data_IF_692302037144
#
_entry.id   IF_692302037144
#
_cell.length_a   1.000
_cell.length_b   1.000
_cell.length_c   1.000
_cell.angle_alpha   90.00
_cell.angle_beta   90.00
_cell.angle_gamma   90.00
#
_symmetry.space_group_name_H-M   'P 1'
#
loop_
_entity.id
_entity.type
_entity.pdbx_description
1 polymer ?
#
# COMPACT_ATOMS: atom_id res chain seq x y z
N UNK A 1 16.45 -23.76 3.64
CA UNK A 1 15.20 -24.40 4.22
C UNK A 1 14.96 -24.65 5.21
N UNK A 2 15.89 -25.08 6.22
CA UNK A 2 15.89 -25.68 7.45
C UNK A 2 15.50 -24.70 8.81
N UNK A 3 15.21 -23.58 8.43
CA UNK A 3 14.61 -22.66 9.62
C UNK A 3 13.01 -22.33 9.17
N UNK A 4 12.21 -22.94 8.26
CA UNK A 4 10.99 -22.34 7.86
C UNK A 4 9.72 -22.42 9.13
N UNK A 5 9.61 -23.94 9.23
CA UNK A 5 8.71 -23.89 10.30
C UNK A 5 9.01 -23.46 11.58
N UNK A 6 10.46 -23.40 12.52
CA UNK A 6 10.41 -23.05 13.52
C UNK A 6 10.17 -21.08 13.30
N UNK A 7 10.68 -20.81 12.06
CA UNK A 7 10.52 -19.24 12.28
C UNK A 7 8.61 -19.05 12.01
N UNK A 8 7.36 -19.95 11.01
CA UNK A 8 6.17 -19.98 11.26
C UNK A 8 5.75 -19.69 12.18
N UNK A 9 6.57 -20.76 13.07
CA UNK A 9 6.00 -21.37 14.84
C UNK A 9 6.65 -19.27 15.61
N UNK A 10 7.14 -19.07 15.59
CA UNK A 10 7.35 -17.31 15.88
C UNK A 10 6.77 -16.65 15.37
N UNK A 11 6.12 -16.52 14.54
CA UNK A 11 5.19 -15.85 13.85
C UNK A 11 3.86 -15.63 14.20
N UNK A 12 3.47 -16.98 14.86
CA UNK A 12 2.28 -16.84 15.32
C UNK A 12 2.38 -16.33 16.79
N UNK A 13 3.41 -16.43 17.47
CA UNK A 13 3.12 -16.03 19.28
C UNK A 13 3.38 -14.47 19.13
N UNK A 14 2.40 -14.61 19.93
CA UNK A 14 2.40 -12.85 20.52
C UNK A 14 3.67 -12.11 21.18
N UNK A 15 3.63 -11.08 20.97
CA UNK A 15 4.85 -10.10 21.50
C UNK A 15 6.31 -10.70 20.83
N UNK A 16 6.26 -11.68 19.98
CA UNK A 16 7.57 -12.15 18.83
C UNK A 16 7.56 -10.76 18.03
N UNK A 17 8.89 -10.12 17.89
CA UNK A 17 8.98 -9.33 16.47
C UNK A 17 9.73 -9.65 15.99
N UNK A 18 10.31 -8.81 14.31
CA UNK A 18 11.73 -9.10 13.90
C UNK A 18 12.77 -8.96 14.48
N UNK A 19 12.99 -8.05 15.32
CA UNK A 19 14.21 -7.81 16.45
C UNK A 19 14.47 -9.09 17.62
N UNK A 20 13.42 -9.49 18.10
CA UNK A 20 13.61 -10.59 18.96
C UNK A 20 14.02 -12.27 17.95
N UNK A 21 13.73 -12.55 17.07
CA UNK A 21 14.16 -13.26 15.66
C UNK A 21 15.27 -13.22 15.46
N UNK A 22 15.32 -12.25 15.17
CA UNK A 22 17.67 -11.54 14.84
C UNK A 22 18.31 -12.50 16.01
N UNK A 23 17.77 -11.73 17.16
CA UNK A 23 18.87 -12.13 18.41
C UNK A 23 18.56 -13.63 18.75
N UNK A 24 17.31 -14.23 18.58
CA UNK A 24 17.60 -15.58 18.44
C UNK A 24 17.88 -16.49 17.29
N UNK A 25 18.04 -16.18 16.04
CA UNK A 25 19.24 -17.01 15.25
C UNK A 25 20.63 -16.26 15.31
N UNK A 26 20.62 -15.29 15.74
CA UNK A 26 22.50 -15.30 16.20
C UNK A 26 22.97 -16.33 17.46
N UNK A 27 22.09 -16.27 18.03
CA UNK A 27 21.97 -17.77 19.02
C UNK A 27 22.14 -18.75 18.68
N UNK A 28 21.21 -19.24 17.91
CA UNK A 28 21.07 -20.39 17.58
C UNK A 28 20.65 -20.28 15.82
N UNK A 29 21.88 -20.58 14.97
CA UNK A 29 21.45 -20.39 13.55
C UNK A 29 20.59 -21.31 12.85
N UNK A 30 20.42 -22.87 13.75
CA UNK A 30 19.64 -23.63 13.36
C UNK A 30 18.04 -23.17 14.35
N UNK A 31 17.15 -22.85 14.03
CA UNK A 31 16.11 -22.55 15.53
C UNK A 31 15.14 -24.00 15.21
N UNK A 32 15.70 -25.30 14.73
CA UNK A 32 15.39 -26.09 15.30
C UNK A 32 15.66 -26.41 16.58
N UNK A 33 16.95 -26.35 16.52
CA UNK A 33 18.06 -26.96 17.89
C UNK A 33 17.04 -26.16 19.04
N UNK A 34 16.90 -24.70 18.55
CA UNK A 34 15.88 -24.37 20.17
C UNK A 34 14.80 -24.87 20.31
N UNK A 35 14.25 -25.16 19.60
CA UNK A 35 12.20 -25.90 19.79
C UNK A 35 12.87 -27.45 20.04
N UNK A 36 14.09 -27.97 20.16
CA UNK A 36 14.47 -29.14 21.02
C UNK A 36 14.33 -29.59 22.64
N UNK A 37 15.07 -28.28 23.00
CA UNK A 37 15.61 -27.33 24.33
C UNK A 37 14.47 -27.79 25.17
N UNK A 38 14.54 -28.17 26.87
CA UNK A 38 13.69 -27.76 27.50
C UNK A 38 13.41 -26.18 28.05
N UNK A 39 12.15 -25.93 28.89
CA UNK A 39 12.20 -24.67 29.15
C UNK A 39 13.24 -24.13 30.29
N UNK A 40 13.97 -25.02 31.20
CA UNK A 40 14.88 -25.14 31.74
C UNK A 40 16.41 -24.48 30.73
N UNK A 41 16.61 -24.97 29.92
CA UNK A 41 17.84 -25.00 29.32
C UNK A 41 17.87 -23.57 28.57
N UNK A 42 16.32 -23.20 28.21
CA UNK A 42 16.58 -21.83 27.35
C UNK A 42 16.58 -20.75 28.29
N UNK A 43 15.88 -20.85 29.33
CA UNK A 43 16.01 -19.66 30.59
C UNK A 43 17.86 -19.77 30.75
N UNK A 44 18.22 -20.72 31.26
CA UNK A 44 19.97 -20.97 31.52
C UNK A 44 20.39 -20.02 30.16
N UNK A 45 19.62 -20.52 28.86
CA UNK A 45 20.31 -19.59 27.86
C UNK A 45 20.40 -18.17 27.56
N UNK A 46 19.76 -17.71 28.56
CA UNK A 46 19.16 -16.48 28.87
C UNK A 46 17.83 -15.65 28.45
N UNK A 47 16.86 -16.62 28.00
CA UNK A 47 15.51 -16.21 27.42
C UNK A 47 14.71 -16.23 28.91
N UNK A 48 14.39 -14.83 28.61
CA UNK A 48 13.00 -14.44 29.84
C UNK A 48 12.29 -15.89 29.55
N UNK A 49 11.73 -16.22 31.14
CA UNK A 49 10.98 -17.48 31.14
C UNK A 49 9.20 -17.07 30.69
N UNK A 50 8.81 -16.31 30.32
CA UNK A 50 7.79 -16.18 29.08
C UNK A 50 8.03 -16.41 27.82
N UNK A 51 9.09 -16.19 27.39
CA UNK A 51 9.69 -16.56 26.12
C UNK A 51 9.43 -18.29 25.76
N UNK A 52 10.84 -18.50 27.04
CA UNK A 52 11.34 -20.31 26.89
C UNK A 52 9.56 -20.51 27.07
N UNK A 53 8.90 -20.49 27.84
CA UNK A 53 7.62 -21.26 28.03
C UNK A 53 6.58 -21.35 26.77
N UNK A 54 6.66 -19.96 26.34
CA UNK A 54 5.39 -19.62 25.04
C UNK A 54 6.47 -20.79 23.96
N UNK A 55 7.46 -20.75 23.43
CA UNK A 55 8.00 -21.68 22.68
C UNK A 55 7.63 -22.96 22.77
N UNK A 56 8.08 -23.69 24.35
CA UNK A 56 7.39 -25.16 24.98
C UNK A 56 6.16 -25.42 24.64
N UNK A 57 5.33 -24.19 24.99
CA UNK A 57 3.57 -24.61 24.70
C UNK A 57 3.45 -23.96 23.48
N UNK A 58 4.08 -24.09 22.45
CA UNK A 58 2.98 -23.82 20.78
C UNK A 58 2.74 -25.00 20.73
N UNK A 59 1.70 -25.23 19.94
CA UNK A 59 1.41 -26.23 19.31
C UNK A 59 1.79 -26.38 17.79
N UNK A 60 2.64 -27.57 17.60
CA UNK A 60 2.67 -27.23 15.56
C UNK A 60 1.53 -27.12 15.17
N UNK A 61 0.75 -27.41 15.50
CA UNK A 61 -0.73 -27.72 14.49
C UNK A 61 -0.94 -26.38 13.92
N UNK A 62 -0.56 -25.19 14.56
CA UNK A 62 -0.87 -23.97 13.92
C UNK A 62 0.15 -23.91 12.57
N UNK A 63 0.95 -24.18 12.57
CA UNK A 63 1.48 -23.73 11.15
C UNK A 63 1.32 -24.93 10.35
N UNK A 64 0.14 -26.07 10.42
CA UNK A 64 0.10 -27.18 9.34
C UNK A 64 -0.75 -25.77 8.46
N UNK A 65 -1.84 -25.14 8.97
CA UNK A 65 -2.50 -24.28 8.22
C UNK A 65 -1.46 -23.45 6.92
N UNK A 66 -0.36 -22.99 7.71
CA UNK A 66 0.50 -22.18 6.57
C UNK A 66 1.79 -22.99 5.69
N UNK A 67 1.29 -24.38 6.24
CA UNK A 67 2.23 -25.20 5.12
C UNK A 67 1.09 -25.72 3.94
N UNK A 68 -0.03 -25.81 4.69
CA UNK A 68 -1.28 -26.45 3.67
C UNK A 68 -1.11 -25.13 2.41
N UNK A 69 -1.11 -24.28 2.92
CA UNK A 69 -1.67 -22.87 2.09
C UNK A 69 -0.31 -22.65 1.27
N UNK A 70 0.86 -23.02 1.55
CA UNK A 70 1.80 -23.29 0.76
C UNK A 70 2.04 -23.79 -0.72
N UNK A 71 1.29 -25.00 -0.09
CA UNK A 71 1.47 -26.13 -1.28
C UNK A 71 -0.06 -26.23 -1.99
N UNK A 72 -0.62 -25.55 -1.75
CA UNK A 72 -2.13 -25.35 -2.76
C UNK A 72 -2.18 -24.75 -3.74
N UNK A 73 -1.18 -23.82 -4.07
CA UNK A 73 -0.68 -23.59 -5.20
C UNK A 73 0.45 -22.89 -5.55
N UNK A 74 1.07 -22.62 -6.94
CA UNK A 74 2.53 -22.60 -7.53
C UNK A 74 2.73 -21.32 -6.66
N UNK A 75 1.34 -20.06 -7.05
CA UNK A 75 1.85 -19.08 -6.88
C UNK A 75 2.05 -18.71 -5.63
N UNK A 76 1.60 -19.20 -4.02
CA UNK A 76 1.91 -19.05 -3.03
C UNK A 76 3.37 -19.57 -3.07
N UNK A 77 3.97 -18.53 -1.89
CA UNK A 77 5.18 -18.43 -1.81
C UNK A 77 4.97 -18.17 -0.11
N UNK A 78 6.21 -18.32 0.92
CA UNK A 78 6.70 -18.06 2.28
C UNK A 78 7.82 -17.67 1.75
N UNK A 79 8.83 -16.08 1.77
CA UNK A 79 9.98 -15.42 2.23
C UNK A 79 10.46 -15.70 3.32
N UNK A 80 11.60 -15.69 3.58
CA UNK A 80 12.61 -15.36 4.70
C UNK A 80 13.13 -14.68 4.35
N UNK A 81 14.38 -14.36 5.41
CA UNK A 81 15.43 -13.28 5.21
C UNK A 81 16.60 -14.30 4.37
N UNK A 82 16.73 -15.42 4.25
CA UNK A 82 17.51 -16.29 3.58
C UNK A 82 16.75 -16.73 1.81
N UNK A 83 15.65 -16.11 2.03
CA UNK A 83 15.38 -16.50 0.66
C UNK A 83 15.79 -15.53 -0.60
N UNK A 84 15.79 -16.04 -1.72
CA UNK A 84 16.62 -14.99 -2.86
C UNK A 84 15.53 -14.20 -3.42
N UNK A 85 14.66 -14.44 -3.08
CA UNK A 85 13.38 -13.14 -3.68
C UNK A 85 13.46 -12.36 -2.56
N UNK A 86 13.64 -12.54 -1.55
CA UNK A 86 13.70 -11.22 0.03
C UNK A 86 14.16 -9.89 -0.47
N UNK A 87 13.21 -8.99 -0.52
CA UNK A 87 14.06 -7.56 -0.86
C UNK A 87 15.02 -6.79 -0.18
N UNK A 88 16.30 -6.69 -0.78
CA UNK A 88 17.45 -6.11 -0.38
C UNK A 88 17.22 -4.86 0.26
N UNK A 89 16.33 -4.28 0.04
CA UNK A 89 15.85 -3.15 0.32
C UNK A 89 14.81 -2.90 1.63
N UNK A 90 14.43 -3.84 1.62
CA UNK A 90 13.00 -4.11 2.69
C UNK A 90 14.47 -4.78 4.45
N UNK A 91 15.75 -5.36 3.71
CA UNK A 91 16.18 -6.31 4.59
C UNK A 91 16.83 -5.50 5.35
N UNK A 92 17.43 -3.92 5.25
CA UNK A 92 17.89 -2.55 5.64
C UNK A 92 17.17 -2.06 6.49
N UNK A 93 15.27 -2.26 6.73
CA UNK A 93 15.01 -0.88 7.53
C UNK A 93 15.83 -2.17 9.25
N UNK A 94 14.86 -1.22 9.88
CA UNK A 94 15.20 -1.41 10.92
C UNK A 94 14.85 -2.58 11.94
N UNK A 95 13.63 -2.77 11.17
CA UNK A 95 12.79 -4.02 11.88
C UNK A 95 11.85 -4.67 10.43
N UNK A 96 12.97 -5.31 9.81
CA UNK A 96 12.75 -6.43 8.73
C UNK A 96 11.65 -7.52 9.17
N UNK A 97 10.89 -7.62 8.27
CA UNK A 97 9.27 -8.50 8.73
C UNK A 97 10.71 -10.45 8.34
N UNK A 98 10.37 -10.85 9.50
CA UNK A 98 11.15 -12.32 8.87
C UNK A 98 10.41 -13.51 8.50
N UNK A 99 8.98 -13.04 8.08
CA UNK A 99 8.29 -13.72 7.26
C UNK A 99 7.27 -13.11 6.44
N UNK A 100 7.19 -13.35 4.49
CA UNK A 100 6.72 -12.62 4.04
C UNK A 100 6.02 -13.43 3.71
N UNK A 101 4.39 -13.56 3.80
CA UNK A 101 3.74 -14.40 2.72
C UNK A 101 3.70 -13.53 1.55
N UNK A 102 3.40 -14.20 0.22
CA UNK A 102 3.50 -13.62 -0.91
C UNK A 102 2.56 -14.63 -1.90
N UNK A 103 1.54 -14.07 -2.45
CA UNK A 103 0.92 -14.23 -3.62
C UNK A 103 0.54 -13.70 -4.70
N UNK A 104 1.04 -14.52 -6.19
CA UNK A 104 1.34 -13.95 -7.37
C UNK A 104 2.72 -14.50 -7.68
N UNK A 105 3.13 -12.84 -8.68
CA UNK A 105 4.24 -13.66 -9.40
C UNK A 105 5.82 -12.88 -8.47
N UNK A 106 7.12 -13.05 -8.11
CA UNK A 106 7.65 -13.11 -7.33
C UNK A 106 8.50 -12.09 -7.97
N UNK A 107 8.40 -11.97 -9.32
CA UNK A 107 9.31 -10.79 -10.43
C UNK A 107 8.63 -9.41 -10.23
N UNK A 108 7.74 -9.23 -9.44
CA UNK A 108 7.17 -7.86 -9.08
C UNK A 108 8.27 -7.42 -7.95
N UNK A 109 8.55 -8.02 -7.21
CA UNK A 109 9.60 -7.94 -6.29
C UNK A 109 11.60 -7.53 -6.81
N UNK A 110 11.76 -7.66 -7.99
CA UNK A 110 12.87 -7.79 -8.83
C UNK A 110 12.97 -6.25 -9.61
N UNK A 111 12.12 -5.62 -10.22
CA UNK A 111 11.99 -4.64 -10.32
C UNK A 111 12.30 -3.04 -9.54
N UNK A 112 12.64 -1.88 -9.75
CA UNK A 112 12.58 -0.94 -9.38
C UNK A 112 10.92 -0.25 -8.82
N UNK A 113 11.12 -0.34 -7.19
CA UNK A 113 9.85 0.28 -6.90
C UNK A 113 9.61 1.24 -6.58
N UNK A 114 8.62 1.68 -7.08
CA UNK A 114 7.89 3.03 -6.27
C UNK A 114 6.41 3.00 -5.14
N UNK A 115 6.70 3.72 -4.04
CA UNK A 115 5.48 3.16 -3.44
C UNK A 115 4.55 4.97 -3.56
N UNK A 116 3.34 4.51 -4.50
CA UNK A 116 2.12 5.49 -4.66
C UNK A 116 0.79 5.27 -2.75
N UNK A 117 0.99 6.31 -2.43
CA UNK A 117 0.36 6.23 -1.38
C UNK A 117 -0.26 7.60 -1.06
N UNK A 118 -1.96 7.68 -0.53
CA UNK A 118 -2.73 8.90 -0.06
C UNK A 118 -4.02 8.71 0.65
N UNK A 119 -4.71 9.59 0.19
CA UNK A 119 -5.81 9.49 1.45
C UNK A 119 -7.07 8.56 0.74
N UNK A 120 -7.55 7.64 2.10
CA UNK A 120 -8.55 6.84 1.80
C UNK A 120 -9.56 7.27 1.24
N UNK A 121 -9.86 8.82 0.99
CA UNK A 121 -11.26 9.43 1.16
C UNK A 121 -10.81 10.80 0.03
N UNK A 122 -10.23 10.30 -1.24
CA UNK A 122 -9.14 11.38 -1.94
C UNK A 122 -10.32 11.74 -3.25
N UNK A 123 -10.06 13.35 -3.93
CA UNK A 123 -10.70 13.80 -4.17
C UNK A 123 -10.98 13.31 -5.52
N UNK A 124 -11.89 13.54 -6.42
CA UNK A 124 -11.64 12.82 -8.07
C UNK A 124 -10.47 13.36 -9.04
N UNK A 125 -9.87 14.21 -8.69
CA UNK A 125 -8.57 14.66 -8.94
C UNK A 125 -7.53 13.80 -8.58
N UNK A 126 -7.56 13.30 -7.09
CA UNK A 126 -6.60 12.91 -6.49
C UNK A 126 -6.63 11.56 -7.18
N UNK A 127 -7.74 10.56 -7.37
CA UNK A 127 -7.96 9.19 -7.83
C UNK A 127 -7.42 9.53 -9.05
N UNK A 128 -8.12 10.44 -9.58
CA UNK A 128 -7.25 10.72 -11.08
C UNK A 128 -5.86 10.60 -11.64
N UNK A 129 -5.04 11.53 -10.70
CA UNK A 129 -3.79 11.28 -10.80
C UNK A 129 -3.05 10.34 -10.21
N UNK A 130 -3.21 9.53 -9.16
CA UNK A 130 -3.12 8.23 -9.21
C UNK A 130 -2.95 7.55 -9.83
N UNK A 131 -4.07 7.20 -10.43
CA UNK A 131 -3.80 6.15 -11.84
C UNK A 131 -3.20 6.79 -13.08
N UNK A 132 -3.11 8.27 -13.61
CA UNK A 132 -2.32 8.35 -14.41
C UNK A 132 -0.64 8.32 -14.44
N UNK A 133 -0.75 8.88 -13.16
CA UNK A 133 0.91 8.84 -12.67
C UNK A 133 1.14 6.99 -12.56
N UNK A 134 0.33 6.57 -12.06
CA UNK A 134 0.67 5.20 -11.71
C UNK A 134 0.99 4.06 -13.28
N UNK A 135 -0.05 4.20 -14.26
CA UNK A 135 -0.40 3.67 -15.41
C UNK A 135 1.21 4.20 -16.28
N UNK A 136 1.90 5.50 -16.52
CA UNK A 136 2.45 6.22 -17.08
C UNK A 136 3.72 5.26 -16.44
N UNK A 137 3.92 5.55 -15.08
CA UNK A 137 5.61 5.19 -14.25
C UNK A 137 5.88 3.49 -14.84
N UNK A 138 4.71 3.02 -14.66
CA UNK A 138 4.47 1.22 -14.72
C UNK A 138 4.93 0.86 -16.34
N UNK A 139 4.76 1.55 -17.14
CA UNK A 139 5.51 1.63 -18.59
C UNK A 139 6.85 1.51 -18.71
N UNK A 140 7.74 2.48 -17.81
CA UNK A 140 8.89 2.24 -17.75
C UNK A 140 9.82 1.21 -17.08
N UNK A 141 9.15 0.20 -16.76
CA UNK A 141 9.52 -1.07 -15.96
C UNK A 141 9.32 -0.73 -14.50
N UNK A 142 8.63 -0.08 -13.64
CA UNK A 142 8.93 0.38 -12.38
C UNK A 142 7.76 -0.49 -11.77
N UNK A 143 7.85 -1.31 -10.58
CA UNK A 143 6.72 -1.77 -9.70
C UNK A 143 5.95 -0.56 -8.83
N UNK A 144 4.69 -0.80 -8.93
CA UNK A 144 3.71 0.21 -8.16
C UNK A 144 3.79 -0.71 -6.60
N UNK A 145 4.09 -0.11 -5.41
CA UNK A 145 3.89 -0.56 -4.31
C UNK A 145 2.85 0.19 -3.75
N UNK A 146 2.12 -0.12 -2.83
CA UNK A 146 0.33 0.50 -2.05
C UNK A 146 -0.09 -0.46 -0.84
N UNK A 147 -0.80 0.11 -0.71
CA UNK A 147 -1.70 -0.73 0.74
C UNK A 147 -2.74 -1.58 0.49
N UNK A 148 -3.33 -1.66 -0.93
CA UNK A 148 -4.68 -1.98 -1.10
C UNK A 148 -5.85 -1.44 -0.28
N UNK A 149 -5.76 -0.02 0.05
CA UNK A 149 -6.72 0.91 0.74
C UNK A 149 -7.19 1.22 -0.51
N UNK A 150 -8.48 2.02 0.49
CA UNK A 150 -9.16 3.44 -0.70
C UNK A 150 -8.61 4.38 -0.51
N UNK A 151 -9.37 4.67 -1.99
CA UNK A 151 -8.97 5.66 -2.72
C UNK A 151 -7.25 5.55 -3.48
N UNK A 152 -6.57 6.53 -2.58
CA UNK A 152 -5.37 6.68 -3.71
C UNK A 152 -4.71 5.55 -3.91
N UNK A 153 -4.54 4.43 -3.09
CA UNK A 153 -3.73 2.89 -3.05
C UNK A 153 -4.81 2.37 -4.27
N UNK A 154 -5.97 2.23 -4.13
CA UNK A 154 -6.75 1.82 -5.15
C UNK A 154 -6.33 2.19 -6.78
N UNK A 155 -6.05 3.47 -7.00
CA UNK A 155 -6.48 3.94 -8.14
C UNK A 155 -4.69 3.84 -8.48
N UNK A 156 -3.79 3.97 -7.80
CA UNK A 156 -2.64 3.42 -7.88
C UNK A 156 -2.39 1.97 -8.73
N UNK A 157 -3.04 1.01 -7.87
CA UNK A 157 -2.83 -0.65 -8.22
C UNK A 157 -3.39 -0.27 -9.76
N UNK A 158 -4.90 0.03 -9.82
CA UNK A 158 -5.68 -0.14 -10.93
C UNK A 158 -4.92 0.34 -12.29
N UNK A 159 -4.34 2.16 -11.91
CA UNK A 159 -3.30 2.33 -13.43
C UNK A 159 -2.29 1.10 -13.88
N UNK A 160 -1.88 0.72 -13.16
CA UNK A 160 -0.41 0.09 -13.22
C UNK A 160 -1.00 -1.48 -13.75
N UNK A 161 -2.40 -1.54 -13.33
CA UNK A 161 -2.67 -3.09 -14.28
C UNK A 161 -3.12 -2.79 -15.60
N UNK A 162 -4.00 -1.34 -15.85
CA UNK A 162 -4.15 -1.01 -16.96
C UNK A 162 -3.20 -1.26 -18.01
N UNK A 163 -1.67 -1.16 -17.83
CA UNK A 163 -0.61 -1.25 -19.05
C UNK A 163 -0.23 -2.81 -18.88
N UNK A 164 -0.63 -3.67 -18.28
CA UNK A 164 0.12 -4.75 -17.71
C UNK A 164 1.22 -4.48 -17.03
N UNK A 165 1.70 -3.35 -15.71
CA UNK A 165 2.78 -3.05 -14.95
C UNK A 165 2.35 -4.21 -13.81
N UNK A 166 3.46 -3.94 -13.20
CA UNK A 166 3.55 -4.89 -11.73
C UNK A 166 3.00 -4.16 -10.71
N UNK A 167 2.65 -4.95 -9.37
CA UNK A 167 2.12 -4.04 -8.93
C UNK A 167 1.87 -5.02 -7.69
N UNK A 168 2.43 -4.01 -6.30
CA UNK A 168 2.60 -4.99 -4.99
C UNK A 168 1.72 -4.65 -3.96
N UNK A 169 0.56 -5.37 -3.67
CA UNK A 169 -0.28 -4.84 -2.66
C UNK A 169 0.31 -5.50 -0.94
N UNK A 170 0.35 -4.35 -0.56
CA UNK A 170 1.18 -4.83 0.90
C UNK A 170 -0.15 -4.92 1.83
N UNK A 171 -0.58 -5.86 2.50
CA UNK A 171 -2.05 -6.22 3.50
C UNK A 171 -1.73 -5.92 5.15
N UNK A 172 -2.45 -5.78 5.62
CA UNK A 172 -2.34 -5.19 7.03
C UNK A 172 -3.43 -6.00 7.84
N UNK A 173 -3.68 -7.29 7.12
CA UNK A 173 -4.67 -8.62 7.52
C UNK A 173 -3.68 -10.21 7.21
N UNK A 174 -3.92 -11.25 7.26
CA UNK A 174 -3.51 -12.45 6.61
C UNK A 174 -3.63 -12.73 5.12
N UNK A 175 -2.88 -13.05 4.22
CA UNK A 175 -2.82 -12.98 3.25
C UNK A 175 -4.40 -13.50 2.50
N UNK A 176 -4.70 -14.67 3.25
CA UNK A 176 -5.85 -14.79 2.74
C UNK A 176 -7.39 -13.71 2.86
N UNK A 177 -7.08 -13.07 3.72
CA UNK A 177 -8.37 -11.71 4.09
C UNK A 177 -7.79 -10.45 3.59
N UNK A 178 -8.97 -10.24 2.34
CA UNK A 178 -8.92 -9.12 1.63
C UNK A 178 -9.55 -8.03 2.33
N UNK A 179 -8.68 -7.18 2.70
CA UNK A 179 -9.53 -5.50 3.31
C UNK A 179 -9.13 -4.30 2.61
N UNK A 180 -10.38 -3.47 2.70
CA UNK A 180 -11.66 -3.75 2.33
C UNK A 180 -12.15 -4.72 1.41
N UNK A 181 -13.13 -5.36 1.43
CA UNK A 181 -13.92 -6.84 1.34
C UNK A 181 -14.06 -6.03 -0.51
N UNK A 182 -14.67 -4.60 -0.60
CA UNK A 182 -14.75 -4.14 -2.17
C UNK A 182 -14.01 -4.80 -2.74
N UNK A 183 -12.33 -4.77 -2.38
CA UNK A 183 -11.30 -4.94 -3.22
C UNK A 183 -10.64 -6.01 -3.59
N UNK A 184 -12.03 -7.16 -3.46
CA UNK A 184 -11.16 -8.36 -3.71
C UNK A 184 -11.32 -8.60 -5.32
N UNK A 185 -11.74 -8.30 -6.04
CA UNK A 185 -11.54 -8.38 -7.60
C UNK A 185 -10.11 -7.25 -7.61
N UNK A 186 -10.22 -6.20 -7.43
CA UNK A 186 -8.83 -5.98 -7.57
C UNK A 186 -7.63 -6.94 -7.00
N UNK A 187 -7.65 -7.15 -5.77
CA UNK A 187 -6.73 -7.96 -5.39
C UNK A 187 -6.76 -9.20 -6.10
N UNK A 188 -7.29 -9.74 -6.82
CA UNK A 188 -7.92 -11.11 -7.46
C UNK A 188 -6.63 -10.65 -8.90
N UNK A 189 -7.07 -9.33 -9.37
CA UNK A 189 -6.15 -8.86 -10.94
C UNK A 189 -4.80 -8.57 -10.30
N UNK A 190 -4.50 -8.27 -9.00
CA UNK A 190 -2.99 -8.42 -8.79
C UNK A 190 -2.49 -9.63 -8.91
N UNK A 191 -3.07 -10.36 -8.37
CA UNK A 191 -2.44 -11.73 -8.26
C UNK A 191 -2.00 -12.23 -9.44
N UNK A 192 -2.42 -11.92 -10.65
CA UNK A 192 -2.70 -12.21 -12.08
C UNK A 192 -1.33 -12.06 -12.83
N UNK A 193 -0.82 -10.45 -12.37
CA UNK A 193 0.20 -10.07 -13.23
C UNK A 193 1.15 -9.00 -11.86
N UNK A 194 0.90 -9.55 -11.08
CA UNK A 194 1.23 -8.38 -9.31
C UNK A 194 1.67 -9.69 -8.64
N UNK A 195 1.74 -8.96 -7.05
CA UNK A 195 2.01 -9.70 -6.09
C UNK A 195 1.01 -9.07 -4.68
N UNK A 196 0.48 -10.11 -3.87
CA UNK A 196 0.04 -9.51 -2.28
C UNK A 196 0.84 -9.73 -1.75
N UNK A 197 1.37 -9.30 -0.84
CA UNK A 197 2.43 -9.11 0.63
C UNK A 197 1.68 -9.34 1.94
N UNK A 198 2.08 -10.22 2.87
CA UNK A 198 1.76 -10.11 4.03
C UNK A 198 2.82 -10.31 4.64
N UNK A 199 2.83 -9.71 6.02
CA UNK A 199 4.01 -10.29 7.33
C UNK A 199 3.10 -11.28 7.91
N UNK A 200 1.39 -10.76 8.31
CA UNK A 200 0.48 -11.28 9.27
C UNK A 200 0.39 -12.96 8.67
N UNK A 201 0.04 -13.84 9.64
CA UNK A 201 -0.22 -15.09 9.67
C UNK A 201 -1.45 -15.43 8.80
N UNK A 202 -1.76 -16.28 8.86
CA UNK A 202 -3.35 -16.31 7.93
C UNK A 202 -3.98 -16.63 8.68
N UNK A 203 -5.68 -16.22 8.23
CA UNK A 203 -6.76 -15.49 9.33
C UNK A 203 -6.90 -14.65 9.91
N UNK A 204 -5.38 -13.62 10.02
CA UNK A 204 -5.43 -12.70 10.32
C UNK A 204 -6.31 -11.56 10.32
N UNK A 205 -7.26 -10.76 11.30
CA UNK A 205 -8.46 -9.93 10.75
C UNK A 205 -7.64 -8.77 10.24
N UNK A 206 -8.38 -7.88 10.09
CA UNK A 206 -8.25 -6.24 9.97
C UNK A 206 -8.11 -5.70 11.51
N UNK A 207 -7.37 -5.46 11.82
CA UNK A 207 -7.02 -4.86 13.13
C UNK A 207 -6.28 -3.90 12.91
N UNK A 208 -6.60 -2.58 14.00
CA UNK A 208 -6.10 -0.82 13.60
C UNK A 208 -4.92 -0.81 13.57
N UNK A 209 -4.20 -1.59 14.29
CA UNK A 209 -2.73 -1.25 14.52
C UNK A 209 -1.94 -2.11 13.59
N UNK A 210 -2.18 -3.07 12.88
CA UNK A 210 -1.60 -3.80 11.51
C UNK A 210 -1.48 -3.15 10.08
N UNK A 211 -2.29 -1.30 10.13
CA UNK A 211 -2.10 -0.59 9.32
C UNK A 211 -0.56 0.00 8.93
N UNK A 212 -0.55 0.75 10.32
CA UNK A 212 0.84 1.42 10.83
C UNK A 212 1.99 0.75 10.44
N UNK A 213 1.97 -0.57 11.08
CA UNK A 213 3.21 -1.64 11.32
C UNK A 213 3.27 -2.34 9.69
N UNK A 214 2.17 -2.36 9.21
CA UNK A 214 2.14 -2.78 7.50
C UNK A 214 3.34 -1.53 6.73
N UNK A 215 2.63 -0.35 6.79
CA UNK A 215 2.92 0.38 6.22
C UNK A 215 4.88 0.95 6.36
N UNK A 216 5.49 0.32 6.98
CA UNK A 216 6.93 -0.17 6.74
C UNK A 216 7.77 -0.65 5.90
N UNK A 217 7.04 -1.62 5.70
CA UNK A 217 7.19 -2.66 4.37
C UNK A 217 6.83 -1.74 2.88
N UNK A 218 6.02 -1.10 2.75
CA UNK A 218 5.24 -0.05 1.76
C UNK A 218 6.96 0.25 1.26
N UNK A 219 7.09 1.47 2.21
CA UNK A 219 8.41 2.14 2.67
C UNK A 219 9.41 1.58 2.26
N UNK A 220 9.80 0.23 3.15
CA UNK A 220 10.90 -0.79 3.09
C UNK A 220 11.29 -0.99 1.73
N UNK A 221 9.95 -1.41 0.51
CA UNK A 221 10.20 -2.47 -0.13
C UNK A 221 10.13 -1.10 -1.69
N UNK A 222 10.60 0.19 -1.46
CA UNK A 222 10.56 1.37 -2.54
C UNK A 222 11.75 2.04 -2.63
N UNK A 223 11.91 2.47 -3.62
CA UNK A 223 13.30 3.69 -3.77
C UNK A 223 12.80 4.74 -2.91
N UNK A 224 11.61 5.11 -3.72
CA UNK A 224 10.77 6.18 -3.32
C UNK A 224 9.61 6.59 -2.92
N UNK A 225 9.04 7.53 -1.96
CA UNK A 225 7.33 7.46 -2.09
C UNK A 225 6.73 8.68 -2.63
N UNK A 226 5.79 8.37 -3.47
CA UNK A 226 4.78 9.28 -4.18
C UNK A 226 3.71 9.90 -3.08
N UNK A 227 3.81 10.72 -2.98
CA UNK A 227 2.83 11.58 -1.82
C UNK A 227 1.29 12.42 -2.78
N UNK A 228 0.29 11.09 -3.39
CA UNK A 228 -0.73 11.97 -3.95
C UNK A 228 -1.69 13.26 -3.27
N UNK A 229 -1.83 12.54 -2.56
CA UNK A 229 -3.03 14.06 -1.44
C UNK A 229 -2.91 13.05 -0.08
N UNK A 230 -2.93 14.17 0.71
CA UNK A 230 -2.94 13.65 1.72
C UNK A 230 -3.50 15.09 3.10
N UNK A 231 -4.42 14.57 3.89
CA UNK A 231 -4.72 15.46 4.84
C UNK A 231 -3.38 15.61 5.92
N UNK A 232 -3.40 16.35 7.18
CA UNK A 232 -2.19 16.95 8.21
C UNK A 232 -2.36 15.42 9.13
N UNK A 233 -3.22 14.58 9.13
CA UNK A 233 -3.88 13.78 10.23
C UNK A 233 -3.68 12.34 9.45
N UNK A 234 -3.33 12.31 8.23
CA UNK A 234 -3.47 11.06 7.36
C UNK A 234 -2.58 9.94 7.90
N UNK A 235 -2.68 8.95 7.66
CA UNK A 235 -2.09 7.72 7.64
C UNK A 235 -1.17 7.44 6.59
N UNK A 236 -1.11 8.20 5.42
CA UNK A 236 -0.02 8.35 4.56
C UNK A 236 1.25 9.12 4.71
N UNK A 237 1.22 10.05 5.76
CA UNK A 237 2.40 10.77 6.71
C UNK A 237 2.95 9.78 7.39
N UNK A 238 2.30 9.24 7.84
CA UNK A 238 2.87 7.59 8.53
C UNK A 238 4.02 7.00 7.82
N UNK A 239 3.48 6.67 6.70
CA UNK A 239 4.07 6.34 5.60
C UNK A 239 5.41 6.86 5.41
N UNK A 240 5.41 8.09 4.87
CA UNK A 240 6.27 9.31 4.35
C UNK A 240 7.72 9.58 5.64
N UNK A 241 6.46 9.37 6.58
CA UNK A 241 8.12 9.50 7.69
C UNK A 241 8.54 8.27 8.03
N UNK A 242 8.09 6.93 7.73
CA UNK A 242 8.84 5.62 7.71
C UNK A 242 9.64 5.47 6.48
N UNK A 243 9.76 6.25 5.90
CA UNK A 243 10.37 6.77 4.58
C UNK A 243 11.97 7.14 4.78
N UNK A 244 11.62 8.34 5.32
CA UNK A 244 12.61 9.22 5.49
C UNK A 244 13.56 8.48 6.96
N UNK A 245 12.82 8.05 7.82
CA UNK A 245 13.48 7.25 8.75
C UNK A 245 14.02 6.03 8.47
N UNK A 246 13.65 5.52 6.50
CA UNK A 246 14.53 4.06 6.11
C UNK A 246 15.62 4.74 5.49
N UNK A 247 15.94 6.01 4.76
CA UNK A 247 16.51 6.89 3.85
C UNK A 247 15.60 6.12 2.29
N UNK A 248 15.09 6.93 2.12
CA UNK A 248 14.20 7.04 1.11
C UNK A 248 13.14 8.14 0.78
N UNK A 249 13.75 8.77 -0.62
CA UNK A 249 13.43 9.72 -0.39
C UNK A 249 11.40 9.90 -0.99
N UNK A 250 11.00 11.12 -0.03
CA UNK A 250 9.75 11.22 -0.24
C UNK A 250 9.37 12.49 -1.46
N UNK A 251 8.83 12.40 -2.18
CA UNK A 251 7.94 13.11 -3.08
C UNK A 251 6.32 13.69 -3.14
N UNK A 252 5.83 14.38 -3.44
CA UNK A 252 4.71 15.15 -3.21
C UNK A 252 3.97 15.91 -4.32
N UNK A 253 2.81 15.49 -4.75
CA UNK A 253 2.00 16.94 -5.29
C UNK A 253 1.24 17.69 -4.70
N UNK A 254 1.75 19.12 -5.50
CA UNK A 254 0.89 19.63 -4.56
C UNK A 254 -0.12 20.07 -5.43
N UNK A 255 -1.53 20.89 -4.67
CA UNK A 255 -2.63 21.12 -4.83
C UNK A 255 -2.94 22.16 -4.44
N UNK A 256 -3.89 22.72 -4.81
CA UNK A 256 -4.81 24.40 -4.59
C UNK A 256 -4.71 24.39 -2.15
N UNK A 257 -4.17 25.02 -2.46
CA UNK A 257 -4.22 25.82 -0.41
C UNK A 257 -5.68 25.87 0.35
N UNK A 258 -6.79 25.57 -0.65
CA UNK A 258 -7.96 25.45 -0.49
C UNK A 258 -8.65 24.09 0.14
N UNK A 259 -7.52 23.23 -0.67
CA UNK A 259 -7.77 21.39 -0.71
C UNK A 259 -7.57 21.16 0.93
N UNK A 260 -8.62 20.69 1.59
CA UNK A 260 -8.05 20.00 2.94
C UNK A 260 -7.06 18.55 2.90
N UNK A 261 -7.11 18.32 1.94
CA UNK A 261 -6.31 17.04 0.84
C UNK A 261 -5.04 17.13 0.46
N UNK A 262 -4.75 18.67 0.12
CA UNK A 262 -3.40 18.90 0.19
C UNK A 262 -2.48 19.11 1.04
N UNK A 263 -3.15 19.97 2.23
CA UNK A 263 -2.52 20.23 3.31
C UNK A 263 -1.46 19.40 3.96
N UNK A 264 -1.28 17.78 3.66
CA UNK A 264 -0.19 17.15 4.09
C UNK A 264 0.82 16.80 3.20
N UNK A 265 0.50 17.52 1.92
CA UNK A 265 1.13 16.95 0.76
C UNK A 265 2.09 18.74 0.94
N UNK A 266 1.85 19.38 1.20
CA UNK A 266 2.11 20.91 1.20
C UNK A 266 3.04 21.19 2.77
N UNK A 267 2.73 20.46 3.74
CA UNK A 267 3.78 19.96 5.18
C UNK A 267 4.79 19.07 4.67
N UNK A 268 4.87 18.37 3.54
CA UNK A 268 5.92 17.47 3.47
C UNK A 268 6.86 17.96 2.40
N UNK A 269 6.25 19.04 1.45
CA UNK A 269 7.14 20.11 0.25
C UNK A 269 7.67 21.14 1.86
N UNK A 270 7.24 21.22 2.91
CA UNK A 270 7.65 22.41 3.76
C UNK A 270 8.87 21.44 4.25
N UNK A 271 9.11 20.24 4.51
CA UNK A 271 9.94 19.70 5.49
C UNK A 271 10.90 19.04 4.10
N UNK A 272 10.88 19.59 2.91
CA UNK A 272 12.03 19.50 2.04
C UNK A 272 11.93 17.91 0.88
N UNK A 273 10.52 17.78 0.99
CA UNK A 273 10.01 16.27 0.18
C UNK A 273 10.38 17.30 -1.26
N UNK A 274 10.42 16.26 -2.43
CA UNK A 274 10.61 16.74 -3.60
C UNK A 274 9.43 17.11 -4.31
N UNK A 275 9.23 18.59 -4.90
CA UNK A 275 7.69 18.61 -5.89
C UNK A 275 7.80 17.43 -6.81
N UNK A 276 6.38 17.10 -7.21
CA UNK A 276 6.49 16.47 -8.34
C UNK A 276 5.09 17.15 -9.02
N UNK A 277 5.53 17.38 -10.40
CA UNK A 277 4.51 18.31 -10.85
C UNK A 277 4.21 17.06 -12.55
N UNK A 278 4.79 16.31 -13.06
CA UNK A 278 5.32 15.35 -14.02
C UNK A 278 5.43 13.99 -13.86
N UNK A 279 5.62 13.09 -14.09
CA UNK A 279 6.16 11.61 -14.36
C UNK A 279 7.71 11.58 -14.48
N UNK A 280 7.83 12.39 -15.31
CA UNK A 280 9.79 12.89 -15.05
C UNK A 280 9.78 13.11 -13.75
N UNK A 281 9.40 14.27 -12.70
CA UNK A 281 9.86 14.35 -11.91
C UNK A 281 10.05 12.86 -10.92
N UNK A 282 9.54 11.76 -10.95
CA UNK A 282 9.43 10.88 -10.55
C UNK A 282 11.04 9.95 -11.03
N UNK A 283 10.52 9.91 -12.33
CA UNK A 283 11.63 9.25 -13.54
C UNK A 283 12.76 9.12 -12.57
N UNK A 284 13.03 10.77 -12.68
CA UNK A 284 14.43 11.42 -12.53
C UNK A 284 15.00 10.92 -10.92
N UNK A 285 13.83 11.06 -9.95
CA UNK A 285 14.34 10.57 -8.76
C UNK A 285 14.96 8.69 -8.86
N UNK A 286 14.01 8.05 -9.04
CA UNK A 286 13.93 7.03 -9.21
C UNK A 286 15.02 6.52 -10.27
N UNK A 287 16.09 7.58 -11.19
CA UNK A 287 16.72 7.19 -12.17
C UNK A 287 16.48 6.37 -13.35
N UNK A 288 15.35 6.03 -13.47
CA UNK A 288 15.37 5.06 -14.55
C UNK A 288 15.23 5.71 -15.90
N UNK A 289 15.13 5.15 -17.20
CA UNK A 289 15.49 6.10 -18.25
C UNK A 289 14.25 6.24 -18.78
N UNK A 290 14.17 7.60 -19.84
CA UNK A 290 12.77 8.00 -20.31
C UNK A 290 12.86 7.53 -21.27
N UNK A 291 11.72 6.42 -21.63
CA UNK A 291 11.47 6.12 -22.98
C UNK A 291 9.93 7.20 -23.64
N UNK A 292 10.41 7.82 -24.16
CA UNK A 292 9.10 8.40 -25.20
C UNK A 292 7.91 7.64 -25.48
N UNK A 293 6.71 6.94 -25.12
CA UNK A 293 5.94 6.48 -25.46
C UNK A 293 4.61 7.35 -25.43
N UNK A 294 4.44 6.92 -26.79
CA UNK A 294 3.00 8.05 -27.66
C UNK A 294 1.87 6.90 -27.42
N UNK A 295 1.27 7.54 -26.44
CA UNK A 295 -0.01 6.57 -25.79
C UNK A 295 -1.55 8.02 -26.40
N UNK A 296 -2.25 7.93 -27.34
CA UNK A 296 -3.34 8.27 -27.14
C UNK A 296 -4.48 7.10 -26.44
N UNK A 297 -5.04 6.73 -25.99
CA UNK A 297 -6.66 6.54 -25.41
C UNK A 297 -7.14 6.99 -24.17
N UNK A 298 -8.19 7.28 -24.56
CA UNK A 298 -8.96 7.94 -23.28
C UNK A 298 -9.80 6.45 -22.74
N UNK A 299 -9.57 6.27 -21.28
CA UNK A 299 -10.46 5.09 -20.32
C UNK A 299 -11.22 5.82 -19.40
N UNK A 300 -12.28 5.20 -20.00
CA UNK A 300 -13.49 5.83 -19.15
C UNK A 300 -14.49 4.54 -19.03
N UNK A 301 -14.31 3.97 -18.28
CA UNK A 301 -15.82 2.92 -18.08
C UNK A 301 -16.18 3.24 -16.38
N UNK A 302 -17.52 3.31 -16.68
CA UNK A 302 -18.36 3.81 -15.66
C UNK A 302 -18.82 2.64 -14.47
N UNK A 303 -18.92 2.63 -13.40
CA UNK A 303 -19.90 1.95 -12.28
C UNK A 303 -21.10 2.81 -12.04
N UNK A 304 -22.34 1.93 -12.19
CA UNK A 304 -23.56 3.08 -11.97
C UNK A 304 -23.61 2.74 -10.71
N UNK A 305 -23.99 3.87 -9.80
CA UNK A 305 -25.21 3.61 -8.83
C UNK A 305 -24.86 4.96 -8.07
N UNK A 306 -26.55 5.13 -7.60
CA UNK A 306 -26.63 6.66 -6.93
C UNK A 306 -26.20 7.28 -6.09
N UNK A 307 -24.64 7.75 -6.75
CA UNK A 307 -23.70 8.32 -5.54
C UNK A 307 -23.76 9.72 -5.73
N UNK A 308 -23.82 10.26 -4.09
CA UNK A 308 -23.91 12.15 -4.29
C UNK A 308 -22.97 12.72 -4.92
N UNK A 309 -23.54 13.69 -5.97
CA UNK A 309 -22.81 14.29 -7.09
C UNK A 309 -21.66 14.94 -6.80
N UNK A 310 -21.82 15.44 -5.89
CA UNK A 310 -20.37 16.32 -4.66
C UNK A 310 -19.33 15.44 -5.16
N UNK A 311 -19.47 14.56 -4.99
CA UNK A 311 -17.94 13.66 -5.49
C UNK A 311 -17.47 13.45 -6.57
N UNK A 312 -18.02 14.35 -7.63
CA UNK A 312 -17.48 14.03 -8.82
C UNK A 312 -16.74 15.78 -9.24
N UNK A 313 -16.95 16.26 -7.94
CA UNK A 313 -16.65 17.53 -8.07
C UNK A 313 -15.03 17.83 -7.90
N UNK A 314 -14.38 18.90 -7.87
CA UNK A 314 -13.23 18.81 -7.81
C UNK A 314 -13.27 20.15 -6.54
N UNK A 315 -12.03 19.99 -5.83
CA UNK A 315 -11.68 21.68 -5.19
C UNK A 315 -11.03 22.43 -6.27
N UNK A 316 -11.00 22.45 -7.56
CA UNK A 316 -10.26 23.12 -8.56
C UNK A 316 -11.99 23.40 -9.55
N UNK A 317 -11.81 24.31 -10.32
CA UNK A 317 -12.63 24.38 -11.63
C UNK A 317 -13.02 22.90 -11.90
N UNK A 318 -14.47 22.32 -11.91
CA UNK A 318 -14.70 20.93 -12.83
C UNK A 318 -15.86 21.62 -13.79
N UNK A 319 -15.60 21.27 -14.84
CA UNK A 319 -16.61 21.34 -15.86
C UNK A 319 -17.97 20.72 -15.65
N UNK A 320 -19.10 21.33 -16.79
CA UNK A 320 -19.86 20.21 -16.35
C UNK A 320 -19.87 19.11 -16.99
N UNK A 321 -19.11 19.07 -18.50
CA UNK A 321 -19.11 18.05 -19.28
C UNK A 321 -18.29 17.21 -18.73
N UNK A 322 -17.01 17.62 -17.75
CA UNK A 322 -16.36 16.92 -16.84
C UNK A 322 -17.20 15.95 -16.07
N UNK A 323 -18.37 16.76 -15.01
CA UNK A 323 -18.95 16.25 -14.11
C UNK A 323 -19.88 14.84 -14.74
N UNK A 324 -20.58 15.09 -15.80
CA UNK A 324 -21.30 14.11 -16.61
C UNK A 324 -20.48 13.18 -16.78
N UNK A 325 -19.33 13.09 -17.66
CA UNK A 325 -18.53 11.94 -18.17
C UNK A 325 -18.07 11.15 -17.15
N UNK A 326 -17.91 11.96 -15.21
CA UNK A 326 -17.48 11.00 -14.30
C UNK A 326 -18.41 10.43 -13.61
N UNK A 327 -19.55 11.22 -13.41
CA UNK A 327 -20.78 10.55 -12.82
C UNK A 327 -21.63 9.58 -13.77
N UNK A 328 -21.43 9.49 -14.89
CA UNK A 328 -22.62 8.90 -16.05
C UNK A 328 -23.90 9.28 -16.27
N UNK A 329 -23.71 10.55 -15.06
CA UNK A 329 -25.36 11.23 -14.82
C UNK A 329 -25.83 11.97 -16.50
N UNK A 330 -27.17 11.93 -17.09
CA UNK A 330 -27.48 13.12 -18.24
C UNK A 330 -27.41 14.52 -17.55
N UNK A 331 -27.32 15.04 -18.71
CA UNK A 331 -27.32 16.48 -18.53
C UNK A 331 -28.08 17.45 -17.81
N UNK A 332 -29.95 16.70 -17.24
CA UNK A 332 -31.07 17.52 -16.74
C UNK A 332 -29.94 17.05 -14.96
N UNK A 333 -29.84 15.77 -15.12
CA UNK A 333 -29.77 15.26 -13.45
C UNK A 333 -28.86 15.82 -13.00
N UNK A 334 -27.40 16.55 -14.08
CA UNK A 334 -26.47 17.10 -13.41
C UNK A 334 -26.51 18.55 -12.95
N UNK A 335 -27.28 19.40 -14.09
CA UNK A 335 -27.69 20.19 -13.49
C UNK A 335 -28.61 20.73 -12.63
N UNK A 336 -29.81 19.64 -12.23
CA UNK A 336 -30.81 19.80 -11.04
C UNK A 336 -29.84 19.72 -9.27
N UNK A 337 -29.17 18.79 -9.37
CA UNK A 337 -27.93 17.96 -8.88
C UNK A 337 -27.11 18.93 -8.38
N UNK A 338 -26.81 19.74 -9.08
CA UNK A 338 -25.73 20.91 -9.09
C UNK A 338 -26.56 22.42 -8.17
N UNK A 339 -27.69 22.53 -8.75
CA UNK A 339 -28.20 23.62 -8.17
C UNK A 339 -29.16 23.33 -6.73
N UNK A 340 -29.17 21.75 -6.49
CA UNK A 340 -29.28 21.74 -4.89
C UNK A 340 -28.14 21.36 -4.48
N UNK A 341 -27.09 21.27 -4.68
CA UNK A 341 -25.89 21.38 -4.08
C UNK A 341 -25.29 22.59 -4.06
N UNK A 342 -25.86 23.78 -4.78
CA UNK A 342 -25.28 25.32 -4.55
C UNK A 342 -26.07 26.08 -3.32
N UNK A 343 -27.26 25.34 -3.46
CA UNK A 343 -28.18 25.86 -2.60
C UNK A 343 -27.67 25.70 -1.38
N UNK A 344 -27.03 24.40 -0.94
CA UNK A 344 -27.01 24.02 0.14
C UNK A 344 -25.14 24.49 0.96
N UNK A 345 -25.12 25.15 -0.36
CA UNK A 345 -23.15 25.76 -0.10
C UNK A 345 -22.39 24.27 0.02
N UNK A 346 -22.56 23.28 -0.78
CA UNK A 346 -21.62 22.12 -0.76
C UNK A 346 -20.97 22.00 -2.40
N UNK A 347 -21.36 23.15 -3.49
CA UNK A 347 -21.00 23.54 -3.98
C UNK A 347 -20.42 24.88 -4.62
N UNK A 348 -19.75 25.66 -5.64
CA UNK A 348 -20.06 26.97 -5.70
C UNK A 348 -19.95 26.67 -7.31
N UNK A 349 -20.80 27.81 -7.67
CA UNK A 349 -20.57 27.82 -9.48
C UNK A 349 -19.28 29.19 -9.34
N UNK A 350 -18.34 28.57 -10.31
CA UNK A 350 -17.70 29.80 -11.28
C UNK A 350 -17.12 29.80 -12.50
N UNK A 351 -16.63 30.55 -12.66
CA UNK A 351 -16.45 30.68 -14.13
C UNK A 351 -15.52 29.72 -15.22
N UNK A 352 -16.47 29.24 -15.68
CA UNK A 352 -16.22 27.71 -16.73
C UNK A 352 -16.45 26.61 -15.49
N UNK A 353 -17.22 26.89 -15.00
CA UNK A 353 -17.86 24.97 -13.70
C UNK A 353 -18.13 25.60 -12.49
N UNK A 354 -18.01 24.41 -11.81
CA UNK A 354 -17.94 24.48 -10.52
C UNK A 354 -17.15 24.00 -9.59
N UNK A 355 -16.82 24.74 -8.55
CA UNK A 355 -15.85 23.81 -6.90
C UNK A 355 -16.87 23.63 -6.38
N UNK A 356 -15.97 22.49 -6.06
CA UNK A 356 -16.54 22.07 -4.04
C UNK A 356 -16.19 22.86 -2.98
N UNK A 357 -17.35 23.29 -2.17
CA UNK A 357 -17.02 23.75 -0.78
C UNK A 357 -16.19 22.86 0.33
N UNK A 358 -15.76 23.19 0.93
CA UNK A 358 -15.40 22.72 2.46
C UNK A 358 -16.78 23.05 3.42
N UNK A 359 -17.34 21.90 4.16
CA UNK A 359 -18.27 22.36 4.72
C UNK A 359 -17.24 22.18 6.18
N UNK A 360 -17.67 23.13 6.79
CA UNK A 360 -16.70 23.46 8.35
C UNK A 360 -18.51 22.78 8.76
N UNK A 361 -18.43 21.74 9.48
CA UNK A 361 -19.24 21.16 10.17
C UNK A 361 -18.78 21.40 11.90
#
# INVERSE_FOLDING_TARGET
MNNLQPLLALNRMKKIGPRTVLKLQKRWPDLNLMFQLSSVDLEEAGLPSWLAQTIKNFDPDFIKTDLDWLSSSENHHILTWDSPYYPALLKEIADPPFILYAKGELSALTQPNLAIVGSRNASVTGNENARAFSREISRHGVSIVSGLALGIDAHAHLGCLEEGGKTIAVLGTGIDCIYPRRHLKLAEQITENGLLLSEFPLKSPPIAGHFPLRNRIISGLSLCILVIEAAIKSGSLITARMALEQNRDVLAIPGSIHNPLARGCHYLLQQGAKLVTSVADVLDELKVEHHQFTSNKPIFSLASGKENLVKFIGFETTTIDQIIDRSGYGMEQVTSGLAELELKGAVMAVPGGYIRCEYER
#
